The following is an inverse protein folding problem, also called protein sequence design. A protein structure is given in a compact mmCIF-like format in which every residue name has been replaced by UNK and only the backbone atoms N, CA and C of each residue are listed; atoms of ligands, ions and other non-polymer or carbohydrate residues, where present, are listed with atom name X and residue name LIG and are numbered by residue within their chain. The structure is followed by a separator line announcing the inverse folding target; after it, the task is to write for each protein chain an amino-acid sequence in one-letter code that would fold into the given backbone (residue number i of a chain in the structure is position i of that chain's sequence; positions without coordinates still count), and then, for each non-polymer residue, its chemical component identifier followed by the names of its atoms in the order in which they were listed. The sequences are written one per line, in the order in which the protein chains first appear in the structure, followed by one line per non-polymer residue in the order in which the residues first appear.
data_IF_683171048363
#
_entry.id   IF_683171048363
#
_cell.length_a   1.000
_cell.length_b   1.000
_cell.length_c   1.000
_cell.angle_alpha   90.00
_cell.angle_beta   90.00
_cell.angle_gamma   90.00
#
_symmetry.space_group_name_H-M   'P 1'
#
loop_
_entity.id
_entity.type
_entity.pdbx_description
1 polymer ?
#
# COMPACT_ATOMS: atom_id res chain seq x y z
N UNK A 1 -26.03 11.76 -19.90
CA UNK A 1 -25.05 10.90 -20.16
C UNK A 1 -23.58 11.64 -18.63
N UNK A 2 -23.32 12.48 -19.23
CA UNK A 2 -21.90 13.01 -18.00
C UNK A 2 -22.35 12.61 -16.76
N UNK A 3 -23.10 12.81 -16.30
CA UNK A 3 -24.14 13.40 -14.71
C UNK A 3 -23.78 12.06 -14.25
N UNK A 4 -24.26 10.76 -14.87
CA UNK A 4 -24.12 9.36 -14.44
C UNK A 4 -22.99 8.86 -14.45
N UNK A 5 -21.83 9.06 -14.97
CA UNK A 5 -20.63 8.98 -14.81
C UNK A 5 -19.47 9.98 -14.07
N UNK A 6 -20.31 10.49 -13.69
CA UNK A 6 -19.55 11.64 -12.71
C UNK A 6 -19.90 11.55 -11.16
N UNK A 7 -21.06 10.80 -11.28
CA UNK A 7 -21.66 10.64 -9.39
C UNK A 7 -21.53 8.75 -9.62
N UNK A 8 -21.27 8.10 -10.46
CA UNK A 8 -20.93 6.56 -10.12
C UNK A 8 -19.04 6.53 -10.18
N UNK A 9 -18.43 7.63 -11.21
CA UNK A 9 -17.16 7.84 -10.25
C UNK A 9 -17.22 8.41 -8.95
N UNK A 10 -17.43 9.16 -8.76
CA UNK A 10 -17.59 10.04 -7.25
C UNK A 10 -17.75 8.32 -6.13
N UNK A 11 -19.04 7.88 -6.32
CA UNK A 11 -19.53 6.22 -5.74
C UNK A 11 -18.17 5.47 -5.49
N UNK A 12 -17.71 5.43 -6.73
CA UNK A 12 -16.81 4.39 -7.18
C UNK A 12 -15.16 5.04 -5.95
N UNK A 13 -14.98 6.11 -6.02
CA UNK A 13 -13.79 6.55 -5.28
C UNK A 13 -13.93 6.21 -3.78
N UNK A 14 -15.24 6.62 -3.16
CA UNK A 14 -15.34 6.23 -2.10
C UNK A 14 -15.26 4.74 -1.58
N UNK A 15 -16.27 4.09 -2.58
CA UNK A 15 -15.54 2.40 -2.70
C UNK A 15 -14.52 2.26 -2.10
N UNK A 16 -13.60 2.70 -3.36
CA UNK A 16 -12.04 1.84 -3.17
C UNK A 16 -11.46 2.68 -1.75
N UNK A 17 -11.56 3.95 -1.09
CA UNK A 17 -11.24 4.69 0.20
C UNK A 17 -11.69 3.26 1.18
N UNK A 18 -12.70 2.64 0.77
CA UNK A 18 -13.23 1.90 2.02
C UNK A 18 -12.66 0.61 1.93
N UNK A 19 -12.44 0.17 0.84
CA UNK A 19 -11.42 -1.30 0.34
C UNK A 19 -10.34 -1.03 1.49
N UNK A 20 -9.40 0.14 0.87
CA UNK A 20 -8.16 0.29 1.11
C UNK A 20 -8.27 0.54 2.87
N UNK A 21 -9.27 1.15 3.64
CA UNK A 21 -9.28 1.16 4.78
C UNK A 21 -9.36 -0.37 6.03
N UNK A 22 -10.19 -1.01 4.94
CA UNK A 22 -10.40 -2.87 5.56
C UNK A 22 -8.93 -3.45 5.38
N UNK A 23 -8.20 -3.41 4.18
CA UNK A 23 -7.05 -3.57 4.30
C UNK A 23 -6.26 -3.67 4.97
N UNK A 24 -6.01 -2.24 5.16
CA UNK A 24 -5.09 -1.88 6.11
C UNK A 24 -5.81 -2.43 7.97
N UNK A 25 -6.82 -2.39 8.08
CA UNK A 25 -7.40 -2.99 9.08
C UNK A 25 -7.27 -4.37 9.52
N UNK A 26 -7.47 -5.38 8.78
CA UNK A 26 -6.92 -6.63 8.51
C UNK A 26 -5.19 -6.59 8.26
N UNK A 27 -4.60 -5.75 8.48
CA UNK A 27 -2.82 -5.69 8.45
C UNK A 27 -2.48 -5.52 9.98
N UNK A 28 -3.19 -4.34 10.22
CA UNK A 28 -3.19 -3.93 11.34
C UNK A 28 -3.95 -5.55 12.70
N UNK A 29 -4.40 -5.77 12.53
CA UNK A 29 -5.17 -7.02 13.23
C UNK A 29 -4.26 -8.10 13.01
N UNK A 30 -3.75 -8.76 11.93
CA UNK A 30 -2.35 -9.62 11.88
C UNK A 30 -1.33 -9.16 12.90
N UNK A 31 -0.78 -8.05 12.56
CA UNK A 31 0.12 -7.49 13.51
C UNK A 31 -0.22 -7.48 15.17
N UNK A 32 -0.96 -7.18 15.62
CA UNK A 32 -1.11 -6.88 16.97
C UNK A 32 -1.47 -8.20 17.45
N UNK A 33 -2.37 -9.45 16.51
CA UNK A 33 -2.35 -10.27 17.19
C UNK A 33 -1.22 -11.38 17.15
N UNK A 34 -0.44 -10.90 16.22
CA UNK A 34 0.69 -12.13 15.62
C UNK A 34 1.92 -11.20 16.85
N UNK A 35 1.64 -9.95 17.28
CA UNK A 35 2.87 -9.52 18.41
C UNK A 35 2.95 -10.13 19.67
N UNK A 36 1.48 -11.31 19.92
CA UNK A 36 1.70 -11.83 20.92
C UNK A 36 1.69 -12.92 21.46
N UNK A 37 2.54 -13.83 19.92
CA UNK A 37 2.55 -14.99 19.80
C UNK A 37 4.25 -15.10 19.27
N UNK A 38 4.94 -14.23 19.42
CA UNK A 38 6.40 -14.15 18.99
C UNK A 38 7.44 -14.99 19.99
N UNK A 39 8.18 -15.39 18.92
CA UNK A 39 8.82 -16.62 19.89
C UNK A 39 10.35 -15.88 19.18
N UNK A 40 11.25 -15.10 20.39
CA UNK A 40 12.11 -14.86 20.03
C UNK A 40 13.61 -15.64 19.41
N UNK A 41 13.60 -16.98 19.88
CA UNK A 41 14.03 -17.96 19.07
C UNK A 41 14.10 -18.40 17.48
N UNK A 42 12.87 -17.94 16.92
CA UNK A 42 12.43 -17.34 15.67
C UNK A 42 13.80 -16.44 14.98
N UNK A 43 14.08 -15.42 15.42
CA UNK A 43 15.29 -14.57 14.87
C UNK A 43 16.62 -14.94 15.04
N UNK A 44 17.02 -16.39 14.98
CA UNK A 44 17.74 -17.05 15.09
C UNK A 44 18.53 -18.22 14.29
N UNK A 45 18.98 -18.01 12.76
CA UNK A 45 19.88 -17.29 13.16
C UNK A 45 18.82 -16.45 11.82
N UNK A 46 19.30 -15.08 12.13
CA UNK A 46 18.73 -14.06 11.32
C UNK A 46 18.74 -14.38 9.58
N UNK A 47 19.50 -14.41 9.03
CA UNK A 47 19.85 -14.50 7.90
C UNK A 47 20.95 -15.91 7.42
N UNK A 48 20.04 -17.17 7.60
CA UNK A 48 20.40 -18.28 7.44
C UNK A 48 21.45 -18.59 5.70
N UNK A 49 20.47 -17.40 4.88
CA UNK A 49 21.18 -17.94 3.50
C UNK A 49 22.10 -16.38 3.03
N UNK A 50 22.67 -15.93 4.54
CA UNK A 50 23.50 -15.12 4.35
C UNK A 50 22.57 -13.35 2.96
N UNK A 51 23.72 -12.61 2.44
CA UNK A 51 23.20 -11.17 2.07
C UNK A 51 22.81 -12.22 0.92
N UNK A 52 22.60 -13.40 0.26
CA UNK A 52 22.55 -13.40 -1.36
C UNK A 52 20.90 -13.68 -0.81
N UNK A 53 20.54 -14.44 0.19
CA UNK A 53 19.78 -14.72 0.43
C UNK A 53 18.05 -13.78 0.67
N UNK A 54 19.01 -12.52 1.18
CA UNK A 54 18.24 -11.48 1.69
C UNK A 54 18.20 -10.83 0.38
N UNK A 55 18.86 -10.60 -0.47
CA UNK A 55 18.37 -9.73 -2.43
C UNK A 55 17.87 -10.73 -2.75
N UNK A 56 17.78 -11.70 -2.98
CA UNK A 56 16.78 -12.66 -3.70
C UNK A 56 15.26 -12.59 -2.74
N UNK A 57 15.04 -12.51 -1.62
CA UNK A 57 13.98 -11.91 -1.23
C UNK A 57 13.31 -11.03 -1.63
N UNK A 58 14.38 -9.62 -1.27
CA UNK A 58 14.39 -8.16 -1.95
C UNK A 58 13.90 -8.06 -3.24
N UNK A 59 14.09 -8.58 -4.13
CA UNK A 59 13.57 -8.99 -5.59
C UNK A 59 12.09 -9.06 -5.55
N UNK A 60 11.62 -10.30 -4.75
CA UNK A 60 10.06 -10.68 -4.53
C UNK A 60 9.46 -9.68 -3.94
N UNK A 61 9.92 -9.00 -2.87
CA UNK A 61 9.35 -8.25 -2.16
C UNK A 61 8.85 -6.47 -3.00
N UNK A 62 9.53 -6.02 -4.37
CA UNK A 62 9.59 -5.54 -4.94
C UNK A 62 8.27 -5.34 -5.68
N UNK A 63 7.81 -6.51 -6.25
CA UNK A 63 6.32 -6.35 -6.37
C UNK A 63 5.41 -5.63 -5.53
N UNK A 64 5.19 -5.62 -3.93
CA UNK A 64 4.27 -5.32 -3.48
C UNK A 64 4.17 -3.75 -3.13
N UNK A 65 5.24 -2.96 -4.02
CA UNK A 65 5.22 -1.73 -4.49
C UNK A 65 4.61 -1.71 -5.67
N UNK A 66 4.12 -2.42 -6.23
CA UNK A 66 3.61 -1.89 -8.07
C UNK A 66 1.86 -1.68 -7.69
N UNK A 67 1.98 -0.15 -8.19
CA UNK A 67 0.80 0.52 -8.35
C UNK A 67 0.52 1.76 -7.69
N UNK A 68 1.93 2.30 -7.57
CA UNK A 68 2.26 3.89 -7.16
C UNK A 68 1.59 4.55 -8.31
N UNK A 69 2.29 4.01 -9.39
CA UNK A 69 1.75 4.75 -11.00
C UNK A 69 0.33 4.90 -10.94
N UNK A 70 -0.54 4.17 -10.91
CA UNK A 70 -1.87 4.45 -10.65
C UNK A 70 -2.47 5.87 -10.12
N UNK A 71 -1.56 6.46 -9.13
CA UNK A 71 -1.91 7.84 -8.56
C UNK A 71 -1.43 9.05 -9.93
N UNK A 72 -0.49 8.73 -10.36
CA UNK A 72 0.02 9.93 -11.70
C UNK A 72 -1.38 9.45 -12.65
N UNK A 73 -2.06 8.73 -12.64
CA UNK A 73 -2.86 8.35 -13.86
C UNK A 73 -4.06 9.37 -13.34
N UNK A 74 -4.25 9.53 -12.16
CA UNK A 74 -5.85 10.24 -11.69
C UNK A 74 -5.57 11.82 -11.66
N UNK A 75 -4.05 12.61 -12.11
CA UNK A 75 -3.46 13.57 -12.29
C UNK A 75 -5.23 14.59 -12.55
N UNK A 76 -5.68 14.28 -13.45
CA UNK A 76 -6.85 15.37 -14.13
C UNK A 76 -8.10 15.32 -13.43
N UNK A 77 -7.78 14.65 -12.68
CA UNK A 77 -9.10 14.43 -11.40
C UNK A 77 -9.11 15.13 -9.98
N UNK A 78 -7.45 15.70 -9.86
CA UNK A 78 -6.69 15.91 -8.44
C UNK A 78 -7.31 17.77 -8.92
N UNK A 79 -7.57 18.54 -7.62
CA UNK A 79 -7.55 20.03 -7.82
C UNK A 79 -6.39 20.95 -8.08
N UNK A 80 -5.03 20.28 -7.81
CA UNK A 80 -4.43 20.85 -6.98
C UNK A 80 -3.08 19.68 -7.54
N UNK A 81 -2.71 19.43 -9.08
CA UNK A 81 -1.86 18.40 -9.16
C UNK A 81 -0.16 18.63 -8.33
N UNK A 82 0.04 19.77 -8.70
CA UNK A 82 1.46 20.34 -8.63
C UNK A 82 1.44 19.86 -7.32
N UNK A 83 0.83 19.74 -6.52
CA UNK A 83 1.46 19.24 -4.59
C UNK A 83 1.01 18.30 -4.16
N UNK A 84 -0.80 17.84 -4.95
CA UNK A 84 -1.07 17.03 -4.40
C UNK A 84 -1.15 15.82 -4.71
N UNK A 85 -0.12 15.56 -5.95
CA UNK A 85 0.28 14.39 -6.45
C UNK A 85 1.58 13.54 -5.83
N UNK A 86 2.62 14.73 -5.74
CA UNK A 86 3.84 14.62 -5.17
C UNK A 86 3.88 14.03 -3.90
N UNK A 87 2.55 14.65 -2.89
CA UNK A 87 2.74 14.23 -1.59
C UNK A 87 1.36 12.69 -1.39
N UNK A 88 0.75 12.50 -2.37
CA UNK A 88 0.03 11.64 -2.18
C UNK A 88 0.54 9.96 -2.62
N UNK A 89 1.51 10.36 -3.56
CA UNK A 89 2.81 9.87 -3.56
C UNK A 89 3.80 9.04 -2.70
N UNK A 90 4.52 9.92 -1.83
CA UNK A 90 5.24 10.18 -0.96
C UNK A 90 4.14 9.18 0.16
N UNK A 91 3.22 9.79 0.57
CA UNK A 91 2.44 9.08 1.47
C UNK A 91 1.69 7.94 1.83
N UNK A 92 1.52 7.48 0.25
CA UNK A 92 1.08 6.00 -0.20
C UNK A 92 2.17 5.02 -0.09
N UNK A 93 3.96 5.28 -0.52
CA UNK A 93 5.30 4.99 -0.22
C UNK A 93 5.28 4.38 1.58
N UNK A 94 5.11 6.06 2.20
CA UNK A 94 5.34 6.08 4.15
C UNK A 94 4.36 4.69 4.57
N UNK A 95 3.07 4.55 3.75
CA UNK A 95 1.80 3.86 4.38
C UNK A 95 2.05 2.62 4.32
N UNK A 96 2.39 1.85 2.92
CA UNK A 96 2.44 0.86 2.68
C UNK A 96 3.96 -0.12 3.00
#
# INVERSE_FOLDING_TARGET
MTALLVSGAKETAKFNSVVTYISLAVIATVIIAGSTVIDADNWTPFAPNGAAGVISGASVVIFAFVGFDTIATCAEEVANPSADLPFGILVSLGIC
#
